data_IF_368299113869
#
_entry.id   IF_368299113869
#
_cell.length_a   1.000
_cell.length_b   1.000
_cell.length_c   1.000
_cell.angle_alpha   90.00
_cell.angle_beta   90.00
_cell.angle_gamma   90.00
#
_symmetry.space_group_name_H-M   'P 1'
#
loop_
_entity.id
_entity.type
_entity.pdbx_description
1 polymer ?
#
# COMPACT_ATOMS: atom_id res chain seq x y z
N UNK A 1 -14.38 -5.72 -10.21
CA UNK A 1 -12.54 -5.15 -9.88
C UNK A 1 -13.64 -4.19 -8.64
N UNK A 2 -13.13 -4.48 -6.98
CA UNK A 2 -13.14 -2.99 -6.36
C UNK A 2 -12.92 -1.85 -6.59
N UNK A 3 -14.45 -0.94 -6.32
CA UNK A 3 -13.77 0.55 -6.52
C UNK A 3 -12.58 0.89 -5.86
N UNK A 4 -11.23 1.28 -6.91
CA UNK A 4 -10.54 1.28 -5.96
C UNK A 4 -10.64 3.14 -5.73
N UNK A 5 -10.64 3.57 -4.70
CA UNK A 5 -10.78 5.00 -4.07
C UNK A 5 -9.06 5.86 -4.81
N UNK A 6 -9.17 6.74 -5.88
CA UNK A 6 -8.35 7.49 -6.13
C UNK A 6 -8.23 8.91 -4.87
N UNK A 7 -7.46 9.27 -4.60
CA UNK A 7 -6.67 10.22 -3.57
C UNK A 7 -5.34 11.03 -3.76
N UNK A 8 -5.35 12.02 -3.76
CA UNK A 8 -3.61 12.76 -3.67
C UNK A 8 -3.16 12.36 -2.48
N UNK A 9 -2.16 11.70 -2.85
CA UNK A 9 -1.14 11.01 -1.86
C UNK A 9 0.19 12.16 -1.26
N UNK A 10 -0.24 13.42 -0.62
CA UNK A 10 1.17 14.14 -0.16
C UNK A 10 2.34 13.01 0.74
N UNK A 11 3.17 12.98 0.15
CA UNK A 11 4.49 12.54 0.28
C UNK A 11 5.55 12.70 0.20
N UNK A 12 6.71 12.73 1.22
CA UNK A 12 8.12 12.83 1.04
C UNK A 12 8.47 12.92 -0.56
N UNK A 13 9.42 13.57 -1.42
CA UNK A 13 10.19 13.01 -2.61
C UNK A 13 11.03 11.82 -2.35
N UNK A 14 12.13 12.39 -1.62
CA UNK A 14 12.88 11.06 -1.43
C UNK A 14 12.47 9.43 -0.87
N UNK A 15 11.11 9.57 -0.33
CA UNK A 15 10.51 8.38 0.48
C UNK A 15 10.13 7.43 -0.84
N UNK A 16 9.17 8.83 -2.02
CA UNK A 16 8.69 8.29 -3.15
C UNK A 16 9.50 7.15 -4.09
N UNK A 17 10.97 7.96 -4.00
CA UNK A 17 12.16 7.07 -5.07
C UNK A 17 12.42 6.07 -4.37
N UNK A 18 12.59 6.08 -3.16
CA UNK A 18 12.83 4.70 -1.97
C UNK A 18 11.99 3.52 -2.70
N UNK A 19 10.80 4.12 -2.15
CA UNK A 19 9.37 3.29 -2.98
C UNK A 19 9.43 2.97 -3.95
N UNK A 20 9.91 3.76 -4.99
CA UNK A 20 9.55 3.20 -6.22
C UNK A 20 10.82 2.63 -7.38
N UNK A 21 12.21 2.29 -6.50
CA UNK A 21 13.02 1.83 -6.57
C UNK A 21 12.97 0.09 -6.03
N UNK A 22 12.14 0.01 -5.10
CA UNK A 22 12.07 -1.01 -3.95
C UNK A 22 10.70 -1.84 -5.06
N UNK A 23 9.56 -0.91 -5.63
CA UNK A 23 8.53 -1.59 -6.37
C UNK A 23 9.02 -2.07 -7.16
N UNK A 24 10.35 -1.73 -8.24
CA UNK A 24 11.06 -2.28 -9.47
C UNK A 24 11.70 -3.67 -9.41
N UNK A 25 12.21 -3.70 -7.94
CA UNK A 25 12.85 -4.91 -7.68
C UNK A 25 12.06 -5.53 -7.38
N UNK A 26 11.16 -5.71 -6.85
CA UNK A 26 9.50 -6.51 -7.00
C UNK A 26 8.85 -6.80 -7.34
N UNK A 27 9.18 -6.47 -8.85
CA UNK A 27 8.66 -6.26 -10.37
C UNK A 27 7.04 -5.91 -10.64
N UNK A 28 6.75 -4.97 -9.53
CA UNK A 28 5.37 -4.39 -8.96
C UNK A 28 5.36 -3.04 -9.79
N UNK A 29 3.74 -2.45 -9.99
CA UNK A 29 3.37 -0.81 -9.87
C UNK A 29 3.89 -0.53 -8.92
N UNK A 30 4.45 0.88 -8.91
CA UNK A 30 4.54 1.23 -7.82
C UNK A 30 3.15 2.02 -6.73
N UNK A 31 2.33 2.08 -7.56
CA UNK A 31 0.93 2.18 -6.27
C UNK A 31 0.15 0.81 -6.08
N UNK A 32 0.69 -0.43 -6.97
CA UNK A 32 0.49 -1.86 -6.11
C UNK A 32 1.40 -2.15 -5.63
N UNK A 33 2.66 -1.56 -4.84
CA UNK A 33 3.73 -1.35 -4.18
C UNK A 33 3.07 -0.78 -2.85
N UNK A 34 2.51 0.57 -3.27
CA UNK A 34 2.02 1.40 -2.19
C UNK A 34 0.84 0.65 -1.56
N UNK A 35 0.16 0.19 -1.91
CA UNK A 35 -1.18 -0.76 -1.39
C UNK A 35 -0.62 -2.00 -0.65
N UNK A 36 0.36 -2.66 -1.11
CA UNK A 36 1.12 -4.02 -0.07
C UNK A 36 1.45 -3.32 0.92
N UNK A 37 2.07 -2.42 1.00
CA UNK A 37 3.16 -2.09 2.81
C UNK A 37 1.62 -1.18 3.76
N UNK A 38 0.70 -0.67 2.69
CA UNK A 38 -0.31 -0.27 3.70
C UNK A 38 -1.02 -0.94 4.52
N UNK A 39 -1.44 -2.23 3.63
CA UNK A 39 -2.00 -3.37 3.83
C UNK A 39 -1.52 -4.41 5.32
N UNK A 40 -0.17 -4.08 4.88
CA UNK A 40 0.84 -4.75 5.83
C UNK A 40 0.90 -3.93 6.59
N UNK A 41 0.94 -2.65 7.08
CA UNK A 41 1.11 -2.06 7.80
C UNK A 41 -0.35 -1.87 9.10
N UNK A 42 -1.40 -2.22 8.55
CA UNK A 42 -2.75 -2.24 9.08
C UNK A 42 -3.06 -3.46 9.32
N UNK A 43 -2.42 -4.54 8.80
CA UNK A 43 -2.18 -6.10 9.30
C UNK A 43 -1.24 -6.01 10.89
N UNK A 44 0.11 -5.08 10.70
CA UNK A 44 0.59 -5.52 11.99
C UNK A 44 0.52 -4.33 12.75
N UNK A 45 -0.38 -3.28 12.77
CA UNK A 45 -0.90 -2.52 13.82
C UNK A 45 -2.50 -3.39 14.11
N UNK A 46 -3.10 -4.41 13.94
CA UNK A 46 -3.88 -5.16 13.95
C UNK A 46 -5.21 -4.51 14.21
N UNK A 47 -5.45 -3.40 12.98
CA UNK A 47 -6.69 -2.56 12.78
C UNK A 47 -7.11 -3.57 11.30
N UNK A 48 -6.73 -4.25 10.70
CA UNK A 48 -7.46 -5.38 9.57
C UNK A 48 -8.84 -5.78 10.63
N UNK A 49 -9.93 -5.56 10.45
CA UNK A 49 -11.22 -6.07 10.73
C UNK A 49 -11.31 -7.68 10.64
N UNK A 50 -11.51 -8.07 11.83
CA UNK A 50 -11.93 -9.49 11.98
C UNK A 50 -13.06 -9.80 11.18
N UNK A 51 -13.07 -10.45 9.81
CA UNK A 51 -14.27 -10.90 9.07
C UNK A 51 -15.36 -11.25 10.01
N UNK A 52 -16.66 -10.33 10.43
CA UNK A 52 -17.68 -11.80 11.37
C UNK A 52 -17.87 -12.52 10.19
N UNK A 53 -17.66 -13.70 10.29
CA UNK A 53 -17.99 -14.99 9.95
C UNK A 53 -19.70 -14.86 10.33
N UNK A 54 -20.54 -14.06 9.30
CA UNK A 54 -22.04 -14.88 9.36
C UNK A 54 -21.70 -16.26 8.98
#
# INVERSE_FOLDING_TARGET
MADKKNFPLRIDPKLFSMIEEWASDEFRSVNAHIEYLLRESVRKAGRIPKKKSD
#
